data_IF_134171002614
#
_entry.id   IF_134171002614
#
_cell.length_a   1.000
_cell.length_b   1.000
_cell.length_c   1.000
_cell.angle_alpha   90.00
_cell.angle_beta   90.00
_cell.angle_gamma   90.00
#
_symmetry.space_group_name_H-M   'P 1'
#
loop_
_entity.id
_entity.type
_entity.pdbx_description
1 polymer ?
#
# COMPACT_ATOMS: atom_id res chain seq x y z
N UNK A 1 61.82 24.00 33.08
CA UNK A 1 63.29 23.54 32.65
C UNK A 1 64.01 22.40 33.06
N UNK A 2 64.06 21.13 31.76
CA UNK A 2 65.11 20.35 31.15
C UNK A 2 64.65 19.48 30.38
N UNK A 3 65.11 20.33 29.07
CA UNK A 3 66.05 19.86 28.03
C UNK A 3 64.72 18.44 27.70
N UNK A 4 64.85 17.64 26.60
CA UNK A 4 65.26 18.06 25.03
C UNK A 4 66.21 16.34 24.85
N UNK A 5 66.03 15.25 24.19
CA UNK A 5 66.42 14.84 23.29
C UNK A 5 65.31 14.49 22.22
N UNK A 6 65.67 14.95 20.86
CA UNK A 6 65.40 14.33 19.59
C UNK A 6 66.37 13.20 19.09
N UNK A 7 66.14 12.39 18.70
CA UNK A 7 67.27 11.78 17.40
C UNK A 7 66.10 10.71 17.46
N UNK A 8 65.86 9.89 15.73
CA UNK A 8 65.91 9.95 14.74
C UNK A 8 64.98 9.08 13.52
N UNK A 9 64.90 9.70 12.55
CA UNK A 9 63.64 8.70 11.65
C UNK A 9 64.38 7.14 11.43
N UNK A 10 63.73 6.75 11.26
CA UNK A 10 63.36 5.51 10.24
C UNK A 10 61.85 5.39 9.23
N UNK A 11 61.93 5.89 8.64
CA UNK A 11 60.77 5.27 6.88
C UNK A 11 61.32 4.30 6.75
N UNK A 12 59.90 3.21 7.00
CA UNK A 12 59.81 2.09 6.09
C UNK A 12 58.41 2.16 5.84
N UNK A 13 58.13 2.44 4.70
CA UNK A 13 56.74 2.21 3.48
C UNK A 13 57.02 1.30 3.46
N UNK A 14 56.51 -0.25 3.70
CA UNK A 14 56.09 -1.51 2.74
C UNK A 14 54.86 -2.08 3.34
N UNK A 15 53.84 -2.45 2.59
CA UNK A 15 53.10 -3.53 2.92
C UNK A 15 51.50 -3.56 3.13
N UNK A 16 50.79 -3.22 2.11
CA UNK A 16 49.41 -3.55 2.57
C UNK A 16 49.11 -4.76 3.27
N UNK A 17 48.43 -4.24 4.49
CA UNK A 17 47.43 -5.62 5.15
C UNK A 17 46.27 -5.02 5.74
N UNK A 18 45.29 -4.55 4.77
CA UNK A 18 43.85 -4.46 5.50
C UNK A 18 43.30 -5.68 6.58
N UNK A 19 43.69 -5.65 7.48
CA UNK A 19 43.03 -7.21 8.41
C UNK A 19 41.16 -6.51 8.95
N UNK A 20 40.95 -6.84 8.17
CA UNK A 20 39.27 -6.94 8.24
C UNK A 20 38.58 -7.18 10.03
N UNK A 21 38.10 -6.10 10.85
CA UNK A 21 37.66 -6.65 11.92
C UNK A 21 36.36 -6.98 11.35
N UNK A 22 36.52 -8.17 12.18
CA UNK A 22 34.79 -8.56 12.11
C UNK A 22 33.94 -8.01 12.73
N UNK A 23 32.91 -7.28 12.35
CA UNK A 23 31.51 -6.66 13.00
C UNK A 23 30.68 -7.87 13.64
N UNK A 24 31.39 -8.20 15.02
CA UNK A 24 30.36 -8.78 15.69
C UNK A 24 29.51 -7.95 16.37
N UNK A 25 28.42 -8.19 15.04
CA UNK A 25 26.88 -8.15 15.40
C UNK A 25 26.41 -8.80 16.39
N UNK A 26 26.61 -8.72 17.70
CA UNK A 26 25.83 -9.50 19.04
C UNK A 26 24.19 -9.52 18.73
N UNK A 27 23.79 -9.56 17.38
CA UNK A 27 21.91 -10.07 17.47
C UNK A 27 21.98 -10.35 18.83
N UNK A 28 20.80 -9.11 19.23
CA UNK A 28 19.92 -9.79 20.34
C UNK A 28 19.09 -10.96 20.10
N UNK A 29 19.29 -11.93 21.35
CA UNK A 29 18.72 -13.50 20.59
C UNK A 29 17.33 -13.24 20.60
N UNK A 30 16.53 -13.45 19.30
CA UNK A 30 15.06 -13.25 18.81
C UNK A 30 14.95 -12.36 17.90
N UNK A 31 15.85 -11.69 17.01
CA UNK A 31 15.76 -10.96 16.17
C UNK A 31 16.00 -11.78 14.75
N UNK A 32 16.37 -13.12 14.53
CA UNK A 32 16.24 -14.22 13.52
C UNK A 32 15.66 -14.09 12.69
N UNK A 33 15.06 -13.83 11.21
CA UNK A 33 13.48 -13.77 10.07
C UNK A 33 14.11 -15.72 10.56
N UNK A 34 12.63 -16.23 10.95
CA UNK A 34 11.97 -17.37 10.30
C UNK A 34 12.33 -18.16 9.34
N UNK A 35 12.68 -17.36 8.39
CA UNK A 35 13.20 -17.84 7.17
C UNK A 35 13.95 -16.44 6.47
N UNK A 36 15.50 -16.97 6.20
CA UNK A 36 16.34 -15.93 5.10
C UNK A 36 15.04 -15.01 4.15
N UNK A 37 15.21 -13.98 4.06
CA UNK A 37 14.50 -13.81 2.50
C UNK A 37 14.61 -14.48 1.50
N UNK A 38 13.63 -14.97 0.51
CA UNK A 38 13.93 -15.87 -0.17
C UNK A 38 14.68 -15.35 -1.22
N UNK A 39 15.44 -16.10 -1.70
CA UNK A 39 16.93 -15.47 -3.04
C UNK A 39 15.87 -14.49 -3.99
N UNK A 40 15.34 -14.50 -4.24
CA UNK A 40 14.43 -13.66 -5.01
C UNK A 40 13.96 -12.39 -4.40
N UNK A 41 13.94 -12.25 -3.11
CA UNK A 41 13.91 -10.86 -2.87
C UNK A 41 15.46 -9.99 -2.59
N UNK A 42 16.00 -10.63 -1.84
CA UNK A 42 17.78 -10.42 -1.89
C UNK A 42 18.64 -10.06 -3.25
N UNK A 43 17.84 -10.68 -4.70
CA UNK A 43 18.25 -11.03 -5.59
C UNK A 43 18.02 -9.69 -6.63
N UNK A 44 16.96 -8.61 -6.10
CA UNK A 44 16.62 -7.58 -6.52
C UNK A 44 17.98 -6.59 -5.97
N UNK A 45 18.30 -7.18 -5.59
CA UNK A 45 19.82 -6.25 -4.76
C UNK A 45 20.82 -5.76 -4.79
N UNK A 46 21.23 -7.32 -6.03
CA UNK A 46 22.65 -7.74 -6.52
C UNK A 46 22.66 -7.32 -8.27
N UNK A 47 22.49 -5.79 -8.25
CA UNK A 47 22.43 -6.09 -10.05
C UNK A 47 21.92 -5.05 -10.24
N UNK A 48 21.75 -3.72 -9.99
CA UNK A 48 20.69 -2.37 -11.19
C UNK A 48 22.56 -1.83 -11.40
N UNK A 49 22.62 -1.56 -12.60
CA UNK A 49 22.94 -0.77 -13.22
C UNK A 49 22.77 1.04 -12.62
N UNK A 50 23.83 1.84 -12.07
CA UNK A 50 23.37 3.33 -12.16
C UNK A 50 22.63 3.81 -13.43
N UNK A 51 20.85 3.77 -13.26
CA UNK A 51 20.06 3.86 -14.12
C UNK A 51 20.32 5.90 -14.42
N UNK A 52 20.51 6.54 -15.21
CA UNK A 52 20.10 8.24 -15.22
C UNK A 52 19.25 8.37 -14.62
N UNK A 53 19.12 9.70 -13.79
CA UNK A 53 17.89 10.41 -13.19
C UNK A 53 16.86 10.08 -13.97
N UNK A 54 15.68 9.94 -13.63
CA UNK A 54 14.29 10.30 -14.35
C UNK A 54 14.10 11.41 -14.59
N UNK A 55 14.45 12.21 -14.30
CA UNK A 55 14.24 13.95 -14.53
C UNK A 55 15.04 14.38 -15.41
N UNK A 56 15.89 13.82 -16.54
CA UNK A 56 16.02 14.31 -17.88
C UNK A 56 15.26 14.70 -18.58
N UNK A 57 14.64 15.40 -18.93
CA UNK A 57 13.13 15.45 -20.22
C UNK A 57 13.36 14.89 -21.23
N UNK A 58 12.89 13.89 -21.92
CA UNK A 58 12.86 13.52 -23.26
C UNK A 58 11.55 13.63 -23.56
N UNK A 59 11.36 14.56 -24.47
CA UNK A 59 9.84 14.86 -25.07
C UNK A 59 9.45 13.66 -26.10
N UNK A 60 9.09 13.02 -25.78
CA UNK A 60 8.41 11.73 -26.83
C UNK A 60 7.59 12.43 -27.61
N UNK A 61 7.75 12.27 -28.81
CA UNK A 61 6.89 13.29 -29.84
C UNK A 61 5.45 11.72 -30.29
N UNK A 62 4.21 11.87 -30.19
CA UNK A 62 3.34 10.27 -30.57
C UNK A 62 3.66 10.77 -32.01
N UNK A 63 3.20 9.06 -32.43
CA UNK A 63 3.07 9.08 -33.93
C UNK A 63 1.66 9.27 -34.60
N UNK A 64 1.88 9.95 -35.24
CA UNK A 64 0.31 10.38 -36.36
C UNK A 64 0.21 8.97 -36.82
N UNK A 65 -1.64 9.12 -36.33
CA UNK A 65 -2.73 8.26 -36.85
C UNK A 65 -3.11 8.92 -38.43
N UNK A 66 -2.66 7.99 -39.11
CA UNK A 66 -2.77 7.95 -40.83
C UNK A 66 -4.90 7.38 -40.89
N UNK A 67 -5.95 7.62 -41.43
CA UNK A 67 -6.79 7.08 -41.82
C UNK A 67 -7.06 6.20 -43.14
N UNK A 68 -6.98 5.30 -43.48
CA UNK A 68 -7.55 4.27 -44.34
C UNK A 68 -8.13 2.81 -43.87
N UNK A 69 -9.42 2.46 -43.64
CA UNK A 69 -9.94 1.49 -44.38
C UNK A 69 -11.51 1.76 -44.72
N UNK A 70 -11.83 1.10 -45.88
CA UNK A 70 -12.95 0.89 -46.68
C UNK A 70 -14.08 0.49 -45.89
N UNK A 71 -15.37 0.98 -46.30
CA UNK A 71 -16.89 0.31 -46.08
C UNK A 71 -16.87 -0.36 -47.05
N UNK A 72 -17.44 -1.64 -46.33
CA UNK A 72 -18.38 -2.61 -46.95
C UNK A 72 -19.55 -2.75 -46.51
N UNK A 73 -20.67 -2.71 -46.59
CA UNK A 73 -22.22 -2.62 -46.73
C UNK A 73 -22.83 -3.85 -46.58
N UNK A 74 -23.72 -4.66 -45.40
CA UNK A 74 -24.18 -5.76 -45.66
C UNK A 74 -26.14 -4.86 -46.34
N UNK A 75 -26.73 -6.00 -46.50
CA UNK A 75 -27.83 -5.68 -47.12
C UNK A 75 -29.02 -6.58 -46.37
N UNK A 76 -30.25 -6.28 -46.15
CA UNK A 76 -31.04 -6.07 -44.71
C UNK A 76 -31.54 -7.42 -44.97
N UNK A 77 -32.53 -7.73 -43.39
CA UNK A 77 -33.56 -8.71 -43.27
C UNK A 77 -34.33 -8.09 -42.21
N UNK A 78 -35.54 -8.00 -42.58
CA UNK A 78 -36.77 -8.09 -42.31
C UNK A 78 -36.96 -8.19 -40.40
N UNK A 79 -38.10 -7.48 -40.03
CA UNK A 79 -38.64 -7.08 -38.86
C UNK A 79 -39.87 -8.16 -38.55
N UNK A 80 -39.83 -8.77 -37.61
CA UNK A 80 -40.96 -8.72 -35.97
C UNK A 80 -40.61 -9.23 -34.89
N UNK A 81 -42.18 -9.09 -34.26
CA UNK A 81 -41.93 -8.67 -32.85
C UNK A 81 -42.28 -9.40 -31.57
N UNK A 82 -42.08 -8.68 -30.69
CA UNK A 82 -41.80 -9.44 -29.21
C UNK A 82 -42.96 -10.20 -28.85
N UNK A 83 -43.55 -10.48 -27.86
CA UNK A 83 -44.37 -10.73 -26.57
C UNK A 83 -43.59 -10.56 -25.42
N UNK A 84 -43.95 -9.85 -24.55
CA UNK A 84 -43.73 -10.01 -23.19
C UNK A 84 -45.16 -11.00 -22.63
N UNK A 85 -44.67 -11.96 -21.47
CA UNK A 85 -45.25 -12.29 -20.09
C UNK A 85 -44.44 -13.11 -18.82
N UNK A 86 -44.54 -12.43 -17.75
CA UNK A 86 -43.99 -12.75 -16.65
C UNK A 86 -44.07 -14.63 -16.16
N UNK A 87 -42.76 -14.66 -15.59
CA UNK A 87 -42.66 -15.23 -14.40
C UNK A 87 -41.40 -15.43 -13.71
N UNK A 88 -42.17 -14.63 -12.48
CA UNK A 88 -40.66 -14.79 -11.73
C UNK A 88 -40.40 -16.03 -10.86
N UNK A 89 -39.51 -16.33 -11.08
CA UNK A 89 -38.95 -17.78 -10.55
C UNK A 89 -37.42 -17.30 -9.91
N UNK A 90 -37.57 -17.35 -8.63
CA UNK A 90 -36.21 -17.41 -8.01
C UNK A 90 -35.71 -18.51 -8.68
N UNK A 91 -34.41 -18.06 -9.36
CA UNK A 91 -33.64 -18.74 -9.55
C UNK A 91 -32.26 -18.92 -8.20
N UNK A 92 -32.24 -18.94 -7.61
CA UNK A 92 -30.89 -18.91 -6.35
C UNK A 92 -29.79 -19.31 -7.55
N UNK A 93 -29.03 -18.90 -8.03
CA UNK A 93 -27.88 -19.27 -8.81
C UNK A 93 -26.67 -18.70 -8.00
N UNK A 94 -26.56 -20.08 -7.46
CA UNK A 94 -25.44 -20.12 -6.49
C UNK A 94 -24.05 -19.97 -7.61
N UNK A 95 -23.44 -18.29 -7.41
CA UNK A 95 -22.04 -17.69 -8.14
C UNK A 95 -21.25 -17.75 -6.61
N UNK A 96 -20.62 -19.18 -6.33
CA UNK A 96 -19.75 -18.38 -5.20
C UNK A 96 -18.20 -17.90 -5.57
N UNK A 97 -18.26 -16.92 -6.43
CA UNK A 97 -17.20 -15.76 -6.04
C UNK A 97 -17.20 -15.55 -4.65
N UNK A 98 -15.77 -15.70 -4.27
CA UNK A 98 -15.68 -15.65 -2.53
C UNK A 98 -15.98 -13.73 -2.51
N UNK A 99 -17.22 -13.53 -2.11
CA UNK A 99 -17.80 -12.07 -1.81
C UNK A 99 -16.88 -11.93 -0.24
N UNK A 100 -15.65 -11.41 -0.68
CA UNK A 100 -15.01 -10.42 0.54
C UNK A 100 -16.03 -9.49 0.97
N UNK A 101 -16.00 -9.87 2.55
CA UNK A 101 -17.42 -8.56 3.22
C UNK A 101 -16.24 -7.08 3.44
N UNK A 102 -16.14 -6.25 2.32
CA UNK A 102 -15.70 -5.08 2.48
C UNK A 102 -16.11 -4.07 3.46
N UNK A 103 -17.33 -4.36 4.10
CA UNK A 103 -17.31 -3.29 5.26
C UNK A 103 -16.75 -4.33 6.85
N UNK A 104 -17.00 -5.92 6.98
CA UNK A 104 -16.13 -5.82 7.73
C UNK A 104 -14.04 -5.71 7.61
N UNK A 105 -13.63 -5.60 6.48
CA UNK A 105 -12.36 -5.35 6.33
C UNK A 105 -11.98 -3.94 6.33
N UNK A 106 -12.70 -3.00 6.31
CA UNK A 106 -12.65 -1.96 6.75
C UNK A 106 -12.73 -1.43 8.20
N UNK A 107 -13.85 -2.02 8.30
CA UNK A 107 -13.58 -1.85 10.10
C UNK A 107 -12.50 -2.79 11.07
N UNK A 108 -11.83 -3.37 10.56
CA UNK A 108 -10.91 -3.44 10.87
C UNK A 108 -8.91 -3.01 10.67
N UNK A 109 -9.20 -2.47 9.76
CA UNK A 109 -8.15 -1.36 9.49
C UNK A 109 -9.07 -0.04 9.91
N UNK A 110 -9.80 0.56 9.80
CA UNK A 110 -10.27 1.70 11.25
C UNK A 110 -9.58 1.15 12.12
N UNK A 111 -10.02 -0.14 13.30
CA UNK A 111 -9.57 -0.14 14.75
C UNK A 111 -7.89 -0.26 14.73
N UNK A 112 -7.38 -0.52 13.41
CA UNK A 112 -5.91 -0.54 13.42
C UNK A 112 -5.53 0.66 13.09
N UNK A 113 -5.96 1.43 12.51
CA UNK A 113 -5.42 3.11 11.86
C UNK A 113 -6.07 4.23 13.04
N UNK A 114 -6.87 3.58 14.04
CA UNK A 114 -7.45 5.01 14.74
C UNK A 114 -7.49 4.24 16.10
N UNK A 115 -7.86 3.28 16.39
CA UNK A 115 -8.35 2.23 17.64
C UNK A 115 -9.86 2.59 17.75
N UNK A 116 -10.67 2.79 16.76
CA UNK A 116 -11.97 3.10 16.53
C UNK A 116 -12.52 4.50 16.63
N UNK A 117 -11.63 5.25 16.77
CA UNK A 117 -12.39 7.02 17.07
C UNK A 117 -11.94 7.59 15.48
N UNK A 118 -13.83 7.88 15.20
CA UNK A 118 -13.23 8.64 14.00
C UNK A 118 -12.54 9.52 13.71
N UNK A 119 -12.39 10.69 14.96
CA UNK A 119 -11.85 11.88 15.08
C UNK A 119 -10.41 11.74 14.16
N UNK A 120 -9.87 10.52 14.44
CA UNK A 120 -8.68 9.95 13.71
C UNK A 120 -7.95 9.95 12.69
N UNK A 121 -9.74 9.68 11.55
CA UNK A 121 -9.34 9.36 10.62
C UNK A 121 -9.35 11.53 9.52
N UNK A 122 -9.18 12.13 10.41
CA UNK A 122 -9.05 13.80 10.04
C UNK A 122 -7.68 13.89 10.77
N UNK A 123 -7.02 13.97 9.45
CA UNK A 123 -5.27 14.48 9.78
C UNK A 123 -4.76 15.74 8.75
N UNK A 124 -3.75 16.15 9.56
CA UNK A 124 -3.19 17.42 8.37
C UNK A 124 -1.89 16.33 8.15
N UNK A 125 -1.70 16.14 7.22
CA UNK A 125 -0.08 16.18 6.94
C UNK A 125 0.87 17.01 6.59
N UNK A 126 1.71 17.35 7.88
CA UNK A 126 1.89 18.76 7.48
C UNK A 126 3.99 19.01 6.42
N UNK A 127 4.10 17.81 5.81
CA UNK A 127 5.26 17.41 5.08
C UNK A 127 4.28 17.46 3.62
N UNK A 128 3.55 17.05 3.24
CA UNK A 128 3.10 17.20 1.77
C UNK A 128 1.68 18.33 2.31
N UNK A 129 1.64 19.32 3.27
CA UNK A 129 0.89 20.41 3.36
C UNK A 129 -0.62 20.21 2.63
N UNK A 130 -1.68 19.01 3.41
CA UNK A 130 -2.73 18.19 2.58
C UNK A 130 -3.18 17.79 3.95
N UNK A 131 -4.64 17.71 3.84
CA UNK A 131 -5.56 16.79 4.64
C UNK A 131 -5.76 15.14 4.28
N UNK A 132 -5.31 14.47 5.37
CA UNK A 132 -4.98 13.21 5.32
C UNK A 132 -6.00 12.55 5.63
N UNK A 133 -6.87 11.94 4.74
CA UNK A 133 -8.85 11.36 5.10
C UNK A 133 -8.77 9.83 5.62
N UNK A 134 -9.77 9.28 5.94
CA UNK A 134 -10.48 8.00 5.66
C UNK A 134 -9.22 7.11 6.50
N UNK A 135 -9.76 5.59 6.05
CA UNK A 135 -8.67 4.27 6.82
C UNK A 135 -7.90 4.12 5.37
N UNK A 136 -7.79 4.73 3.85
CA UNK A 136 -6.82 4.63 3.26
C UNK A 136 -6.17 5.89 2.79
N UNK A 137 -6.26 6.84 3.75
CA UNK A 137 -5.24 8.10 3.53
C UNK A 137 -5.51 8.73 2.34
N UNK A 138 -6.45 9.18 2.31
CA UNK A 138 -6.75 10.11 1.20
C UNK A 138 -6.27 11.26 0.79
N UNK A 139 -5.68 11.69 0.28
CA UNK A 139 -4.99 12.67 -0.01
C UNK A 139 -5.76 13.85 -0.59
N UNK A 140 -6.40 14.99 0.47
CA UNK A 140 -6.60 16.36 0.01
C UNK A 140 -6.05 17.28 0.15
N UNK A 141 -5.15 18.05 -1.14
CA UNK A 141 -4.62 19.23 -1.01
C UNK A 141 -5.86 20.56 -0.84
N UNK A 142 -5.11 21.65 -0.13
CA UNK A 142 -6.05 22.85 -0.23
C UNK A 142 -6.90 23.09 -1.74
N UNK A 143 -7.79 24.16 -1.75
CA UNK A 143 -7.95 24.26 -3.03
C UNK A 143 -7.42 25.45 -3.97
N UNK A 144 -6.70 25.21 -4.96
CA UNK A 144 -5.47 25.50 -5.73
C UNK A 144 -4.34 25.05 -5.47
N UNK A 145 -3.96 24.27 -4.76
CA UNK A 145 -2.71 24.08 -4.25
C UNK A 145 -2.77 22.36 -4.96
N UNK A 146 -1.12 21.79 -5.17
CA UNK A 146 -0.95 20.70 -5.58
C UNK A 146 -0.14 20.00 -4.49
N UNK A 147 0.50 18.86 -4.49
CA UNK A 147 2.27 18.33 -4.44
C UNK A 147 2.51 17.51 -5.02
N UNK A 148 3.43 16.49 -3.99
CA UNK A 148 3.89 15.75 -5.23
C UNK A 148 2.88 14.08 -4.42
N UNK A 149 2.59 14.06 -3.78
CA UNK A 149 1.37 12.74 -3.59
C UNK A 149 0.08 13.26 -4.35
N UNK A 150 -0.53 11.31 -5.09
CA UNK A 150 -1.41 11.61 -5.83
C UNK A 150 -3.12 12.04 -4.79
N UNK A 151 -3.51 13.29 -5.52
CA UNK A 151 -4.90 13.46 -4.57
C UNK A 151 -5.89 12.39 -5.00
N UNK A 152 -6.77 11.81 -3.75
CA UNK A 152 -7.06 10.63 -4.19
C UNK A 152 -8.27 10.71 -3.62
N UNK A 153 -8.63 11.97 -2.65
CA UNK A 153 -10.29 12.45 -1.71
C UNK A 153 -11.25 12.81 -2.87
N UNK A 154 -11.01 13.29 -3.84
CA UNK A 154 -11.91 13.67 -4.91
C UNK A 154 -12.17 12.89 -5.65
N UNK A 155 -11.43 11.53 -6.27
CA UNK A 155 -11.75 10.32 -6.52
C UNK A 155 -12.41 9.43 -5.98
N UNK A 156 -12.45 9.56 -3.93
CA UNK A 156 -13.31 8.79 -3.70
C UNK A 156 -14.51 8.92 -3.35
N UNK A 157 -14.52 10.30 -3.44
CA UNK A 157 -16.03 10.97 -3.85
C UNK A 157 -16.64 10.50 -4.72
N UNK A 158 -16.15 10.49 -6.14
CA UNK A 158 -16.99 10.22 -7.67
C UNK A 158 -17.25 9.02 -7.02
N UNK A 159 -16.42 8.08 -6.50
CA UNK A 159 -16.54 6.24 -6.37
C UNK A 159 -18.04 6.16 -5.53
N UNK A 160 -17.70 7.62 -3.76
CA UNK A 160 -18.94 6.73 -2.97
C UNK A 160 -20.11 7.40 -4.35
N UNK A 161 -20.33 8.42 -5.13
CA UNK A 161 -21.92 8.81 -5.73
C UNK A 161 -22.22 7.99 -6.68
N UNK A 162 -20.87 7.13 -7.68
CA UNK A 162 -21.06 5.92 -8.28
C UNK A 162 -22.00 4.47 -7.44
N UNK A 163 -21.32 4.85 -6.16
CA UNK A 163 -22.58 3.38 -5.35
C UNK A 163 -23.57 4.08 -4.74
N UNK A 164 -23.96 5.18 -5.85
CA UNK A 164 -25.46 5.58 -5.10
C UNK A 164 -25.44 6.05 -3.58
N UNK A 165 -24.44 6.65 -3.05
CA UNK A 165 -24.78 7.09 -1.24
C UNK A 165 -24.31 8.30 -1.49
N UNK A 166 -25.33 9.16 -0.85
CA UNK A 166 -25.50 10.73 -0.71
C UNK A 166 -23.79 11.31 0.00
N UNK A 167 -23.46 12.08 -0.44
CA UNK A 167 -22.08 12.91 0.11
C UNK A 167 -23.05 13.85 0.81
N UNK A 168 -22.45 14.10 2.09
CA UNK A 168 -22.49 15.14 2.91
C UNK A 168 -23.18 16.85 1.99
N UNK A 169 -23.98 17.28 2.40
CA UNK A 169 -24.90 18.38 1.85
C UNK A 169 -23.53 19.90 1.04
N UNK A 170 -22.81 19.76 2.63
CA UNK A 170 -21.59 20.71 1.97
C UNK A 170 -20.64 19.82 1.15
N UNK A 171 -20.39 18.90 1.29
CA UNK A 171 -19.38 18.28 0.31
C UNK A 171 -19.63 18.34 -1.46
N UNK A 172 -20.90 17.99 -1.15
CA UNK A 172 -21.79 17.51 -2.63
C UNK A 172 -21.61 18.85 -3.09
N UNK A 173 -21.96 20.27 -2.61
CA UNK A 173 -22.24 21.82 -3.07
C UNK A 173 -20.75 22.45 -3.27
N UNK A 174 -19.68 21.95 -2.78
CA UNK A 174 -18.33 22.90 -3.18
C UNK A 174 -18.28 23.39 -4.25
N UNK A 175 -17.58 24.85 -4.28
CA UNK A 175 -17.38 25.29 -5.54
C UNK A 175 -15.98 24.88 -6.05
N UNK A 176 -15.33 24.26 -5.58
CA UNK A 176 -14.41 23.49 -5.93
C UNK A 176 -13.96 22.07 -5.29
N UNK A 177 -13.11 21.05 -5.95
CA UNK A 177 -12.57 19.75 -6.00
C UNK A 177 -11.44 19.66 -4.47
N UNK A 178 -10.94 21.01 -4.52
CA UNK A 178 -9.34 21.00 -3.63
C UNK A 178 -10.19 21.15 -1.97
N UNK A 179 -9.95 20.64 -0.85
CA UNK A 179 -10.13 20.83 0.42
C UNK A 179 -10.55 22.24 0.80
N UNK A 180 -11.37 22.58 1.92
CA UNK A 180 -11.56 24.03 2.33
C UNK A 180 -10.65 24.27 3.29
N UNK A 181 -9.88 23.83 4.01
CA UNK A 181 -8.45 24.36 4.70
C UNK A 181 -7.59 24.92 3.76
N UNK A 182 -7.14 26.10 3.77
CA UNK A 182 -5.93 26.55 3.59
C UNK A 182 -4.43 25.99 3.39
N UNK A 183 -4.20 25.60 5.02
CA UNK A 183 -3.19 24.87 5.60
C UNK A 183 -3.36 24.54 6.89
N UNK A 184 -2.27 23.74 7.35
CA UNK A 184 -2.67 23.25 9.42
C UNK A 184 -3.62 23.93 10.21
N UNK A 185 -3.18 25.19 10.11
CA UNK A 185 -3.66 26.00 11.16
C UNK A 185 -4.96 26.21 11.01
N UNK A 186 -5.69 25.92 10.03
CA UNK A 186 -7.05 26.39 9.43
C UNK A 186 -7.82 24.92 9.80
N UNK A 187 -7.16 24.14 9.30
CA UNK A 187 -7.32 22.61 9.79
C UNK A 187 -7.65 22.38 11.11
N UNK A 188 -6.91 23.18 11.62
CA UNK A 188 -6.83 22.77 13.40
C UNK A 188 -8.14 23.45 14.07
N UNK A 189 -8.18 24.48 13.64
CA UNK A 189 -9.70 25.60 14.05
C UNK A 189 -11.00 25.04 13.64
N UNK A 190 -10.73 24.53 12.74
CA UNK A 190 -12.12 23.96 11.92
C UNK A 190 -12.31 22.66 12.69
N UNK A 191 -11.48 21.73 13.44
CA UNK A 191 -11.75 20.55 14.74
C UNK A 191 -13.06 20.41 15.10
N UNK A 192 -13.84 21.46 15.27
CA UNK A 192 -15.00 21.00 16.43
C UNK A 192 -16.00 22.03 15.54
N UNK A 193 -15.97 22.29 14.19
CA UNK A 193 -16.71 22.79 13.20
C UNK A 193 -17.86 21.83 13.05
N UNK A 194 -18.85 22.03 12.58
CA UNK A 194 -19.81 21.41 12.15
C UNK A 194 -19.58 20.23 11.10
N UNK A 195 -18.98 20.65 10.24
CA UNK A 195 -18.47 20.53 8.95
C UNK A 195 -17.23 19.35 9.21
N UNK A 196 -16.36 19.16 10.01
CA UNK A 196 -15.27 18.25 10.17
C UNK A 196 -16.28 17.05 11.28
N UNK A 197 -17.20 17.31 12.00
CA UNK A 197 -17.75 16.54 12.80
C UNK A 197 -18.76 15.36 11.52
N UNK A 198 -18.63 16.28 10.24
CA UNK A 198 -19.92 15.34 9.68
C UNK A 198 -18.93 14.86 8.75
N UNK A 199 -17.55 15.38 8.45
CA UNK A 199 -16.91 14.30 7.27
C UNK A 199 -16.41 13.15 8.59
N UNK A 200 -15.73 13.35 9.62
CA UNK A 200 -15.68 12.31 10.40
C UNK A 200 -16.84 10.91 10.00
N UNK A 201 -17.79 11.20 10.68
CA UNK A 201 -19.28 10.32 10.82
C UNK A 201 -19.39 9.56 8.72
N UNK A 202 -19.01 10.85 8.51
CA UNK A 202 -19.21 10.26 6.97
C UNK A 202 -18.01 9.31 6.48
N UNK A 203 -16.72 9.65 6.92
CA UNK A 203 -15.54 8.37 6.42
C UNK A 203 -16.31 7.03 7.75
N UNK A 204 -16.85 7.61 8.87
CA UNK A 204 -16.90 6.12 9.80
C UNK A 204 -17.89 5.51 9.14
N UNK A 205 -18.99 6.05 8.69
CA UNK A 205 -20.21 5.33 7.86
C UNK A 205 -19.26 4.22 7.08
N UNK A 206 -18.92 5.03 5.99
CA UNK A 206 -18.34 4.65 5.19
C UNK A 206 -17.16 3.71 5.22
N UNK A 207 -16.43 3.13 5.69
CA UNK A 207 -15.43 2.27 5.68
C UNK A 207 -15.16 1.40 4.60
N UNK A 208 -16.63 0.26 4.68
CA UNK A 208 -16.93 -0.61 3.75
C UNK A 208 -16.41 0.09 2.39
N UNK A 209 -16.91 1.19 1.59
CA UNK A 209 -16.86 2.14 0.72
C UNK A 209 -15.37 2.21 0.70
N UNK A 210 -14.63 2.80 1.69
CA UNK A 210 -13.33 2.84 1.63
C UNK A 210 -12.53 1.79 1.20
N UNK A 211 -12.92 0.60 2.06
CA UNK A 211 -12.08 -0.77 1.52
C UNK A 211 -12.06 -0.66 -0.16
N UNK A 212 -13.50 -1.01 -0.49
CA UNK A 212 -13.76 -1.35 -2.09
C UNK A 212 -13.27 -0.37 -2.97
N UNK A 213 -13.02 0.90 -2.34
CA UNK A 213 -12.33 1.67 -3.65
C UNK A 213 -10.78 1.70 -3.01
N UNK A 214 -10.64 1.33 -2.28
CA UNK A 214 -8.81 1.10 -2.20
C UNK A 214 -8.98 -0.77 -2.57
N UNK A 215 -9.15 -1.45 -2.78
CA UNK A 215 -9.48 -2.86 -3.56
C UNK A 215 -9.58 -2.23 -5.15
N UNK A 216 -10.27 -1.44 -5.49
CA UNK A 216 -9.90 -1.29 -6.94
C UNK A 216 -9.17 -0.08 -7.58
N UNK A 217 -8.71 0.31 -6.91
CA UNK A 217 -7.77 1.06 -7.05
C UNK A 217 -6.11 0.26 -7.23
N UNK A 218 -5.89 -0.65 -6.06
CA UNK A 218 -5.11 -1.30 -5.95
C UNK A 218 -5.06 -2.58 -7.32
N UNK A 219 -5.87 -3.26 -7.57
CA UNK A 219 -6.06 -4.29 -8.94
C UNK A 219 -5.85 -3.46 -10.26
N UNK A 220 -6.11 -2.04 -10.59
CA UNK A 220 -5.97 -1.16 -11.41
C UNK A 220 -4.36 -0.84 -11.20
N UNK A 221 -4.02 -0.87 -10.38
CA UNK A 221 -2.62 -0.42 -10.17
C UNK A 221 -1.38 -1.12 -10.25
N UNK A 222 -1.61 -2.55 -9.93
CA UNK A 222 -0.75 -3.89 -9.72
C UNK A 222 0.13 -3.97 -10.83
N UNK A 223 -0.60 -4.04 -12.17
CA UNK A 223 0.22 -4.20 -13.05
C UNK A 223 1.38 -2.62 -13.59
N UNK A 224 1.14 -1.96 -13.51
CA UNK A 224 2.46 -0.48 -12.85
C UNK A 224 3.29 -0.74 -11.95
N UNK A 225 3.02 -0.68 -10.76
CA UNK A 225 3.16 -1.17 -9.34
C UNK A 225 4.09 -2.20 -9.88
N UNK A 226 3.87 -3.45 -10.47
CA UNK A 226 5.08 -4.77 -10.75
C UNK A 226 6.25 -4.73 -11.69
N UNK A 227 6.02 -3.36 -12.72
CA UNK A 227 6.76 -2.61 -13.60
C UNK A 227 7.74 -2.17 -12.95
N UNK A 228 8.36 -1.70 -11.37
CA UNK A 228 9.13 -1.02 -10.88
C UNK A 228 10.23 -2.23 -10.48
N UNK A 229 9.40 -3.78 -10.62
CA UNK A 229 10.34 -4.68 -9.78
C UNK A 229 11.28 -4.92 -11.19
N UNK A 230 12.63 -5.87 -11.21
CA UNK A 230 13.33 -6.38 -12.47
C UNK A 230 12.25 -7.52 -13.10
N UNK A 231 12.59 -7.22 -14.43
CA UNK A 231 11.68 -8.16 -15.00
C UNK A 231 11.27 -10.13 -14.94
N UNK A 232 12.00 -10.75 -13.85
CA UNK A 232 12.17 -12.03 -13.72
C UNK A 232 11.03 -11.84 -12.08
N UNK A 233 10.80 -11.06 -11.97
CA UNK A 233 10.37 -11.24 -10.38
C UNK A 233 8.73 -10.42 -10.50
N UNK A 234 8.62 -9.40 -11.70
CA UNK A 234 6.80 -9.06 -11.76
C UNK A 234 5.66 -10.16 -12.28
N UNK A 235 6.04 -11.72 -12.34
CA UNK A 235 5.01 -12.24 -12.78
C UNK A 235 4.70 -12.83 -11.42
N UNK A 236 6.07 -13.06 -10.84
CA UNK A 236 5.87 -13.73 -9.35
C UNK A 236 5.09 -12.87 -7.97
N UNK A 237 5.46 -11.33 -8.33
CA UNK A 237 4.80 -10.95 -7.14
C UNK A 237 2.84 -10.50 -8.07
N UNK A 238 3.03 -10.58 -9.39
CA UNK A 238 1.35 -10.52 -9.36
C UNK A 238 0.98 -12.15 -9.38
N UNK A 239 1.37 -13.06 -9.51
CA UNK A 239 0.80 -14.08 -9.00
C UNK A 239 0.44 -14.46 -7.79
N UNK A 240 1.62 -14.11 -6.73
CA UNK A 240 1.01 -13.89 -5.15
C UNK A 240 -0.19 -12.58 -4.51
N UNK A 241 -0.40 -11.95 -5.68
CA UNK A 241 -1.30 -10.92 -5.45
C UNK A 241 -2.36 -11.52 -6.14
N UNK A 242 -2.57 -11.97 -7.31
CA UNK A 242 -3.76 -12.87 -7.56
C UNK A 242 -4.38 -14.17 -6.61
N UNK A 243 -3.06 -14.70 -6.00
CA UNK A 243 -3.27 -15.44 -4.56
C UNK A 243 -4.22 -14.89 -3.84
N UNK A 244 -3.96 -14.14 -3.09
CA UNK A 244 -4.06 -13.19 -2.10
C UNK A 244 -5.58 -12.94 -2.35
N UNK A 245 -5.88 -12.49 -4.06
CA UNK A 245 -7.36 -11.61 -4.19
C UNK A 245 -8.27 -12.94 -3.99
N UNK A 246 -8.26 -14.11 -4.54
CA UNK A 246 -8.85 -15.69 -4.36
C UNK A 246 -8.58 -16.37 -3.15
N UNK A 247 -8.22 -15.56 -2.51
CA UNK A 247 -7.79 -16.08 -0.92
C UNK A 247 -9.58 -15.16 -0.49
N UNK A 248 -10.06 -16.41 0.33
CA UNK A 248 -11.59 -15.80 1.20
C UNK A 248 -10.66 -15.05 1.93
N UNK A 249 -10.88 -13.87 2.59
CA UNK A 249 -10.36 -12.66 3.92
C UNK A 249 -8.88 -12.25 3.10
N UNK A 250 -8.32 -12.52 1.67
CA UNK A 250 -7.21 -12.21 1.69
C UNK A 250 -6.67 -10.62 1.67
N UNK A 251 -7.76 -9.91 1.19
CA UNK A 251 -7.55 -8.05 0.77
C UNK A 251 -7.85 -7.68 2.13
N UNK A 252 -7.87 -8.16 3.44
CA UNK A 252 -7.61 -7.25 4.57
C UNK A 252 -6.20 -7.59 4.51
N UNK A 253 -5.40 -8.40 4.86
CA UNK A 253 -3.89 -7.88 4.80
C UNK A 253 -3.01 -7.36 4.06
N UNK A 254 -3.67 -7.94 2.55
CA UNK A 254 -2.87 -6.98 1.45
C UNK A 254 -3.33 -5.20 1.99
N UNK A 255 -4.40 -4.72 2.56
CA UNK A 255 -4.89 -3.77 2.13
C UNK A 255 -4.05 -2.73 3.37
N UNK A 256 -4.13 -3.75 4.52
CA UNK A 256 -4.20 -3.05 5.72
C UNK A 256 -2.43 -3.16 5.92
N UNK A 257 -1.70 -4.00 4.94
CA UNK A 257 0.02 -3.66 5.11
C UNK A 257 0.45 -2.48 4.42
N UNK A 258 -0.51 -2.34 2.89
CA UNK A 258 -0.18 -1.31 2.25
C UNK A 258 -0.23 -0.17 2.55
N UNK A 259 -1.28 0.26 3.84
CA UNK A 259 -2.16 1.29 4.42
C UNK A 259 -0.77 1.36 5.49
N UNK A 260 -0.52 0.43 6.28
CA UNK A 260 0.39 0.36 7.55
C UNK A 260 2.01 0.80 7.18
N UNK A 261 2.11 -0.40 6.03
CA UNK A 261 4.22 -0.04 5.22
C UNK A 261 4.59 0.44 4.24
N UNK A 262 3.24 0.56 3.73
CA UNK A 262 3.46 1.62 2.08
C UNK A 262 3.11 0.31 1.00
N UNK A 263 3.52 0.89 0.01
CA UNK A 263 3.03 0.20 -1.36
C UNK A 263 4.51 -0.15 -2.15
N UNK A 264 5.84 -0.30 -1.70
CA UNK A 264 7.06 -0.85 -1.60
C UNK A 264 7.21 -0.65 -3.44
N UNK A 265 7.12 0.80 -4.16
CA UNK A 265 7.41 1.23 -5.28
C UNK A 265 7.95 2.21 -5.15
N UNK A 266 8.63 2.94 -3.82
CA UNK A 266 9.26 4.07 -4.05
C UNK A 266 10.83 3.49 -3.38
N UNK A 267 11.58 4.64 -3.94
CA UNK A 267 12.87 4.33 -3.20
C UNK A 267 13.10 4.83 -2.00
N UNK A 268 12.48 6.09 -1.29
CA UNK A 268 12.12 5.97 -0.15
C UNK A 268 11.75 5.24 0.40
N UNK A 269 11.18 4.36 0.49
CA UNK A 269 10.69 3.11 1.22
C UNK A 269 11.82 1.87 0.95
N UNK A 270 13.19 2.43 1.04
CA UNK A 270 14.30 1.24 1.25
C UNK A 270 15.14 1.62 2.16
N UNK A 271 15.78 0.81 2.54
CA UNK A 271 17.39 0.86 4.05
C UNK A 271 18.14 0.05 2.64
N UNK A 272 19.85 0.57 2.93
CA UNK A 272 20.41 -0.37 2.06
C UNK A 272 19.97 -0.90 0.73
N UNK A 273 19.28 -0.35 -0.07
CA UNK A 273 18.72 -1.44 -1.22
C UNK A 273 17.33 -1.69 -0.76
N UNK A 274 16.92 -2.51 0.48
CA UNK A 274 16.15 -3.20 0.91
C UNK A 274 14.25 -2.70 0.72
N UNK A 275 13.46 -3.22 0.33
CA UNK A 275 12.32 -2.50 0.53
C UNK A 275 11.68 -3.07 1.48
N UNK A 276 10.22 -2.59 1.98
CA UNK A 276 9.67 -3.24 2.51
C UNK A 276 7.80 -3.15 2.27
N UNK A 277 8.01 -2.47 1.45
CA UNK A 277 6.35 -2.42 1.30
C UNK A 277 5.60 -3.36 0.44
N UNK A 278 4.48 -3.59 0.38
CA UNK A 278 3.47 -4.44 -0.45
C UNK A 278 4.30 -5.59 -1.21
N UNK A 279 4.78 -4.78 -1.92
CA UNK A 279 5.57 -5.40 -2.93
C UNK A 279 6.39 -6.07 -3.14
N UNK A 280 7.24 -6.15 -1.51
CA UNK A 280 8.15 -6.86 -1.17
C UNK A 280 7.50 -7.96 -0.28
N UNK A 281 6.30 -8.19 0.84
CA UNK A 281 6.16 -9.13 0.79
C UNK A 281 5.43 -9.98 -0.23
N UNK A 282 4.76 -9.73 -1.25
CA UNK A 282 4.25 -10.01 -2.46
C UNK A 282 5.52 -11.30 -2.86
N UNK A 283 6.74 -10.70 -3.14
CA UNK A 283 7.48 -11.04 -4.39
C UNK A 283 8.23 -12.15 -2.99
N UNK A 284 8.41 -12.14 -1.46
CA UNK A 284 8.94 -12.70 -0.44
C UNK A 284 8.21 -14.03 -0.90
N UNK A 285 6.63 -13.94 -0.69
CA UNK A 285 5.73 -15.34 -0.68
C UNK A 285 6.27 -16.41 -1.59
N UNK A 286 5.96 -17.47 -0.54
CA UNK A 286 5.90 -18.83 -1.45
C UNK A 286 4.98 -19.27 -2.41
N UNK A 287 5.15 -19.97 -3.51
CA UNK A 287 4.17 -20.06 -4.00
C UNK A 287 3.25 -21.69 -3.39
N UNK A 288 2.03 -20.95 -2.93
CA UNK A 288 0.71 -21.25 -2.25
C UNK A 288 -0.69 -21.58 -3.27
N UNK A 289 -1.77 -22.16 -2.99
CA UNK A 289 -2.55 -21.97 -3.35
C UNK A 289 -3.44 -21.29 -2.66
N UNK A 290 -4.72 -20.36 -3.24
CA UNK A 290 -5.40 -19.53 -2.89
C UNK A 290 -6.17 -20.38 -1.15
N UNK A 291 -6.20 -19.83 -0.02
CA UNK A 291 -6.83 -20.61 1.07
C UNK A 291 -6.07 -19.86 2.41
N UNK A 292 -6.25 -21.00 3.41
CA UNK A 292 -5.43 -20.30 4.67
C UNK A 292 -4.01 -20.69 4.57
N UNK A 293 -3.43 -21.36 3.40
CA UNK A 293 -1.88 -21.35 3.73
C UNK A 293 -1.76 -19.99 3.33
N UNK A 294 -2.71 -19.21 1.67
CA UNK A 294 -1.60 -18.02 1.80
C UNK A 294 -2.08 -17.08 2.49
N UNK A 295 -2.89 -17.00 3.33
CA UNK A 295 -3.08 -16.41 4.65
C UNK A 295 -1.88 -16.12 5.84
N UNK A 296 -1.36 -17.68 5.90
CA UNK A 296 -0.25 -17.68 6.93
C UNK A 296 1.31 -17.04 5.90
N UNK A 297 1.13 -17.54 4.64
CA UNK A 297 2.45 -17.05 4.14
C UNK A 297 2.68 -15.81 3.53
N UNK A 298 1.55 -15.05 3.69
CA UNK A 298 1.11 -13.21 3.59
C UNK A 298 1.67 -13.11 4.98
N UNK A 299 1.10 -13.71 6.11
CA UNK A 299 1.68 -13.30 7.73
C UNK A 299 3.39 -13.35 7.67
N UNK A 300 4.20 -14.66 7.20
CA UNK A 300 5.44 -14.69 7.35
C UNK A 300 5.96 -13.59 6.27
N UNK A 301 5.97 -13.97 5.27
CA UNK A 301 6.36 -12.44 4.86
C UNK A 301 5.96 -11.28 4.72
N UNK A 302 5.30 -10.75 5.52
CA UNK A 302 5.15 -9.55 5.93
C UNK A 302 5.71 -9.20 7.53
N UNK A 303 6.04 -10.10 8.34
CA UNK A 303 6.66 -10.96 9.22
C UNK A 303 7.87 -10.34 9.01
N UNK A 304 8.78 -11.24 8.13
CA UNK A 304 9.92 -11.22 7.76
C UNK A 304 10.68 -9.65 7.29
N UNK A 305 9.55 -8.77 6.30
CA UNK A 305 9.71 -7.79 5.48
C UNK A 305 9.78 -7.02 6.66
N UNK A 306 9.16 -6.64 8.01
CA UNK A 306 9.27 -5.36 8.92
C UNK A 306 10.36 -5.86 9.71
N UNK A 307 10.93 -6.73 10.01
CA UNK A 307 11.78 -7.44 10.80
C UNK A 307 13.33 -6.79 9.86
N UNK A 308 13.38 -7.25 8.75
CA UNK A 308 14.39 -7.22 7.88
C UNK A 308 14.62 -5.16 8.05
N UNK A 309 13.58 -4.92 7.64
CA UNK A 309 13.12 -3.20 7.65
C UNK A 309 13.76 -2.63 9.40
N UNK A 310 13.43 -3.25 10.24
CA UNK A 310 13.98 -2.91 11.38
C UNK A 310 15.45 -3.19 11.81
N UNK A 311 16.28 -3.99 11.69
CA UNK A 311 17.75 -4.67 11.12
C UNK A 311 18.10 -3.92 10.17
N UNK A 312 17.49 -3.07 9.21
CA UNK A 312 18.47 -2.15 8.38
C UNK A 312 18.26 -1.02 8.48
N UNK A 313 16.86 -0.51 9.32
CA UNK A 313 17.11 0.88 10.00
C UNK A 313 18.17 1.64 10.46
N UNK A 314 18.34 2.64 9.76
CA UNK A 314 19.84 3.68 10.82
C UNK A 314 19.37 3.89 12.45
N UNK A 315 19.66 3.81 12.78
CA UNK A 315 20.23 3.83 14.70
C UNK A 315 19.39 4.84 14.85
N UNK A 316 19.47 5.74 14.15
CA UNK A 316 18.28 7.13 15.00
C UNK A 316 17.27 6.80 14.34
N UNK A 317 16.91 6.47 13.27
CA UNK A 317 15.33 6.45 13.39
C UNK A 317 14.33 5.57 14.59
N UNK A 318 15.27 4.65 15.16
CA UNK A 318 14.58 3.86 17.07
C UNK A 318 13.62 2.96 16.15
N UNK A 319 13.30 2.72 15.00
CA UNK A 319 12.27 1.97 14.55
C UNK A 319 11.98 0.69 15.58
N UNK A 320 13.18 -0.17 16.47
CA UNK A 320 13.09 -0.83 16.96
C UNK A 320 12.11 -1.05 18.10
N UNK A 321 11.62 -0.24 18.24
CA UNK A 321 10.58 0.06 19.48
C UNK A 321 9.37 -0.52 19.23
N UNK A 322 9.02 -0.94 17.52
CA UNK A 322 7.99 -0.43 16.89
C UNK A 322 7.87 -1.80 16.36
N UNK A 323 8.67 -2.88 16.60
CA UNK A 323 8.52 -4.33 16.04
C UNK A 323 7.88 -5.36 16.62
N UNK A 324 7.48 -4.82 18.02
CA UNK A 324 6.22 -5.74 18.43
C UNK A 324 5.26 -5.64 18.15
N UNK A 325 4.64 -4.30 18.20
CA UNK A 325 3.34 -3.59 17.78
C UNK A 325 2.64 -4.46 16.44
N UNK A 326 3.55 -3.75 15.42
CA UNK A 326 4.11 -4.25 14.16
C UNK A 326 3.79 -6.07 14.20
N UNK A 327 4.53 -6.63 14.95
CA UNK A 327 4.80 -8.09 14.51
C UNK A 327 3.25 -8.64 15.15
N UNK A 328 2.37 -7.66 16.13
CA UNK A 328 1.05 -8.01 16.58
C UNK A 328 0.00 -7.89 15.79
N UNK A 329 0.11 -6.81 15.00
CA UNK A 329 -0.73 -6.52 13.81
C UNK A 329 -1.00 -7.59 12.82
N UNK A 330 0.29 -8.15 12.14
CA UNK A 330 0.81 -8.74 10.84
C UNK A 330 0.26 -9.93 11.84
N UNK A 331 0.04 -10.32 13.09
CA UNK A 331 -0.04 -12.13 13.35
C UNK A 331 -1.64 -12.22 13.21
N UNK A 332 -2.50 -11.14 13.21
CA UNK A 332 -4.29 -10.86 12.68
C UNK A 332 -4.05 -11.33 11.20
N UNK A 333 -3.35 -11.62 10.68
CA UNK A 333 -3.98 -11.68 9.03
C UNK A 333 -4.01 -13.29 8.74
N UNK A 334 -3.54 -14.15 9.26
CA UNK A 334 -4.76 -15.55 9.67
C UNK A 334 -6.34 -15.16 10.05
N UNK A 335 -6.68 -16.33 9.70
CA UNK A 335 -7.80 -16.78 9.75
C UNK A 335 -8.65 -16.79 11.39
N UNK A 336 -9.23 -16.34 12.22
CA UNK A 336 -8.97 -16.38 13.76
C UNK A 336 -9.52 -18.07 13.86
N UNK A 337 -8.73 -18.96 14.05
CA UNK A 337 -9.19 -19.78 14.14
C UNK A 337 -10.40 -20.16 15.37
N UNK A 338 -11.27 -20.73 14.82
CA UNK A 338 -12.36 -20.81 15.72
C UNK A 338 -11.99 -21.24 17.05
N UNK A 339 -11.95 -20.56 18.17
CA UNK A 339 -11.86 -20.95 19.16
C UNK A 339 -13.45 -21.78 19.74
N UNK A 340 -12.86 -23.19 19.62
CA UNK A 340 -14.17 -24.00 19.83
C UNK A 340 -14.87 -22.61 21.46
N UNK A 341 -16.19 -22.68 21.12
CA UNK A 341 -16.73 -21.92 22.39
C UNK A 341 -17.00 -23.63 23.05
N UNK A 342 -16.25 -23.55 24.13
CA UNK A 342 -16.08 -25.02 25.00
C UNK A 342 -17.62 -23.80 25.76
N UNK A 343 -18.97 -24.44 25.45
CA UNK A 343 -19.70 -24.37 26.48
C UNK A 343 -19.52 -24.32 27.90
N UNK A 344 -19.46 -23.24 28.61
CA UNK A 344 -19.53 -23.60 30.40
C UNK A 344 -21.06 -23.23 30.74
#
# INVERSE_FOLDING_TARGET
MKNLSVLGALFVLTGCTVVPIPLNTALLPGLVPQSPPTHRALQTEVGMPVLPDPYTNTTIVPPSLNPTATVSNPTPITTAPLPSHTNSTLVTTVVAASAQDMTAIGERIFRNETNGDASKLLRWNSKGNFADLGIGHLVWYPANQRGNYTETFPSYLKYVQSQNVPLPRWLANRPSDGGPWADKAAFDRAKNDKQMLELATFLEKTVGLQAAFMTDQLRRNMPAMVQTLPPQYRQAALNSFQVMEKTPGGMYPVLDYMVFQGAGTSNTERYNGHGWGLLQVLLNMERVQPGPNALAEFMRSAGDSITHRVAAAPAERHEARMLTDWQTRVRTYKVPTRVGVANR
#
